data_IF_218758704583
#
_entry.id   IF_218758704583
#
_cell.length_a   1.000
_cell.length_b   1.000
_cell.length_c   1.000
_cell.angle_alpha   90.00
_cell.angle_beta   90.00
_cell.angle_gamma   90.00
#
_symmetry.space_group_name_H-M   'P 1'
#
loop_
_entity.id
_entity.type
_entity.pdbx_description
1 polymer ?
#
# COMPACT_ATOMS: atom_id res chain seq x y z
N UNK A 1 19.58 -43.96 12.46
CA UNK A 1 20.22 -42.27 13.25
C UNK A 1 20.24 -41.78 11.55
N UNK A 2 19.84 -40.08 12.02
CA UNK A 2 20.27 -39.33 11.25
C UNK A 2 20.60 -38.06 11.39
N UNK A 3 21.94 -37.43 10.57
CA UNK A 3 22.58 -36.23 11.03
C UNK A 3 21.73 -34.98 10.86
N UNK A 4 21.52 -34.39 11.65
CA UNK A 4 21.05 -33.00 11.59
C UNK A 4 21.90 -31.82 11.18
N UNK A 5 23.16 -32.57 10.68
CA UNK A 5 23.87 -31.65 9.71
C UNK A 5 24.58 -31.64 8.57
N UNK A 6 24.41 -32.71 8.06
CA UNK A 6 24.66 -33.19 6.59
C UNK A 6 23.60 -34.40 6.26
N UNK A 7 22.49 -34.09 6.71
CA UNK A 7 21.26 -35.11 6.38
C UNK A 7 21.73 -36.74 6.17
N UNK A 8 22.58 -36.83 6.45
CA UNK A 8 22.88 -38.73 5.74
C UNK A 8 22.29 -39.41 6.98
N UNK A 9 21.57 -40.38 6.36
CA UNK A 9 21.37 -41.24 7.43
C UNK A 9 22.04 -42.28 7.42
N UNK A 10 21.81 -43.68 8.63
CA UNK A 10 22.53 -44.79 8.39
C UNK A 10 21.77 -45.23 9.81
N UNK A 11 22.60 -47.09 9.92
CA UNK A 11 21.80 -47.78 10.68
C UNK A 11 23.30 -47.91 11.43
N UNK A 12 22.88 -47.90 12.75
CA UNK A 12 23.89 -47.94 13.62
C UNK A 12 24.17 -49.90 13.61
N UNK A 13 25.69 -50.01 13.71
CA UNK A 13 26.26 -51.78 14.06
C UNK A 13 26.17 -52.14 15.63
N UNK A 14 25.55 -51.26 16.53
CA UNK A 14 25.76 -51.52 17.79
C UNK A 14 25.03 -50.61 18.81
N UNK A 15 24.94 -51.14 20.08
CA UNK A 15 23.93 -50.38 21.21
C UNK A 15 23.61 -49.03 21.36
N UNK A 16 25.27 -48.61 21.19
CA UNK A 16 25.68 -46.98 22.07
C UNK A 16 25.79 -46.17 20.67
N UNK A 17 25.09 -44.76 20.66
CA UNK A 17 25.30 -44.09 20.03
C UNK A 17 25.91 -43.70 19.35
N UNK A 18 26.41 -43.05 18.18
CA UNK A 18 27.98 -42.63 17.43
C UNK A 18 28.14 -41.42 18.08
N UNK A 19 29.64 -41.45 18.57
CA UNK A 19 30.15 -40.00 18.76
C UNK A 19 30.18 -39.01 17.76
N UNK A 20 30.19 -39.61 16.78
CA UNK A 20 30.18 -38.57 15.46
C UNK A 20 29.25 -39.49 14.09
N UNK A 21 29.28 -38.46 13.38
CA UNK A 21 28.43 -38.95 11.97
C UNK A 21 29.41 -39.76 11.27
N UNK A 22 28.93 -40.76 10.32
CA UNK A 22 30.11 -41.51 9.58
C UNK A 22 30.78 -40.66 8.67
N UNK A 23 29.57 -39.59 7.88
CA UNK A 23 29.77 -39.11 6.16
C UNK A 23 30.56 -37.86 7.00
N UNK A 24 29.51 -36.84 7.75
CA UNK A 24 30.40 -35.14 8.29
C UNK A 24 31.63 -35.09 9.27
N UNK A 25 31.45 -36.60 10.00
CA UNK A 25 32.75 -36.07 11.17
C UNK A 25 32.14 -35.57 12.15
N UNK A 26 30.57 -34.93 11.78
CA UNK A 26 30.34 -33.81 13.53
C UNK A 26 30.62 -34.60 14.81
N UNK A 27 30.68 -34.08 15.49
CA UNK A 27 30.59 -34.46 17.15
C UNK A 27 29.18 -34.12 17.68
N UNK A 28 28.35 -32.91 16.60
CA UNK A 28 26.94 -32.18 16.54
C UNK A 28 26.21 -32.63 16.34
N UNK A 29 26.19 -33.96 15.65
CA UNK A 29 25.16 -34.29 14.24
C UNK A 29 24.21 -34.86 14.67
N UNK A 30 23.80 -35.31 15.93
CA UNK A 30 22.06 -35.13 16.86
C UNK A 30 21.78 -34.19 17.66
N UNK A 31 22.68 -32.99 17.18
CA UNK A 31 21.91 -31.58 18.08
C UNK A 31 20.67 -31.09 17.42
N UNK A 32 19.77 -30.86 18.42
CA UNK A 32 18.41 -30.51 17.61
C UNK A 32 18.67 -29.15 17.17
N UNK A 33 19.29 -28.00 17.90
CA UNK A 33 19.94 -26.49 17.52
C UNK A 33 20.42 -26.31 15.90
N UNK A 34 20.68 -27.37 15.23
CA UNK A 34 21.16 -27.36 13.98
C UNK A 34 19.87 -27.45 12.74
N UNK A 35 18.83 -28.03 13.92
CA UNK A 35 17.43 -28.04 12.46
C UNK A 35 16.54 -26.85 13.20
N UNK A 36 16.95 -25.89 11.96
CA UNK A 36 16.03 -24.64 11.68
C UNK A 36 14.87 -24.97 10.69
N UNK A 37 13.69 -24.46 11.69
CA UNK A 37 12.23 -23.97 11.18
C UNK A 37 11.87 -22.69 10.90
N UNK A 38 11.25 -22.64 9.59
CA UNK A 38 10.54 -21.50 9.66
C UNK A 38 9.28 -21.60 9.98
N UNK A 39 9.07 -20.21 10.78
CA UNK A 39 7.80 -20.13 11.57
C UNK A 39 6.72 -19.49 10.60
N UNK A 40 7.17 -19.09 9.27
CA UNK A 40 6.09 -18.64 8.17
C UNK A 40 5.44 -19.66 7.31
N UNK A 41 6.88 -20.32 6.71
CA UNK A 41 6.55 -21.59 5.59
C UNK A 41 6.35 -22.96 6.40
N UNK A 42 6.95 -22.89 7.28
CA UNK A 42 7.16 -24.64 7.91
C UNK A 42 8.43 -25.28 7.01
N UNK A 43 9.11 -24.43 6.57
CA UNK A 43 10.72 -25.23 5.91
C UNK A 43 11.33 -25.56 6.61
N UNK A 44 11.68 -26.94 6.62
CA UNK A 44 13.03 -27.28 7.88
C UNK A 44 14.16 -27.71 7.28
N UNK A 45 14.98 -26.81 7.74
CA UNK A 45 16.54 -26.79 7.05
C UNK A 45 17.90 -27.00 8.32
N UNK A 46 19.17 -27.61 7.50
CA UNK A 46 20.17 -27.94 8.34
C UNK A 46 20.95 -26.78 8.31
N UNK A 47 21.10 -26.05 9.64
CA UNK A 47 21.56 -24.40 9.88
C UNK A 47 22.81 -24.78 10.52
N UNK A 48 24.42 -24.97 9.28
CA UNK A 48 25.31 -25.41 9.94
C UNK A 48 25.47 -23.98 11.18
N UNK A 49 25.15 -23.27 11.58
CA UNK A 49 25.52 -22.11 12.29
C UNK A 49 24.70 -21.80 13.56
N UNK A 50 23.80 -22.82 13.28
CA UNK A 50 22.32 -22.34 14.01
C UNK A 50 21.60 -21.53 14.08
N UNK A 51 22.26 -19.70 13.42
CA UNK A 51 21.40 -18.89 13.30
C UNK A 51 21.59 -18.16 11.65
N UNK A 52 20.78 -18.92 11.17
CA UNK A 52 20.78 -18.52 9.14
C UNK A 52 20.28 -17.05 9.36
N UNK A 53 20.78 -16.20 8.53
CA UNK A 53 20.23 -14.76 8.38
C UNK A 53 18.53 -14.90 7.64
N UNK A 54 18.09 -15.23 7.02
CA UNK A 54 17.07 -15.38 5.83
C UNK A 54 16.67 -17.09 5.99
N UNK A 55 15.37 -17.29 5.83
CA UNK A 55 14.71 -18.93 5.41
C UNK A 55 15.14 -18.71 3.81
N UNK A 56 15.60 -20.10 3.37
CA UNK A 56 16.40 -20.71 2.51
C UNK A 56 14.92 -21.03 1.66
N UNK A 57 14.04 -21.47 1.66
CA UNK A 57 12.53 -21.28 0.97
C UNK A 57 11.84 -20.27 0.37
N UNK A 58 11.17 -19.10 1.71
CA UNK A 58 11.10 -18.07 1.68
C UNK A 58 11.70 -16.80 1.51
N UNK A 59 12.83 -16.96 2.06
CA UNK A 59 13.43 -15.79 2.09
C UNK A 59 13.93 -14.75 3.36
N UNK A 60 13.00 -15.09 4.07
CA UNK A 60 12.20 -14.03 4.94
C UNK A 60 13.03 -14.29 6.38
N UNK A 61 13.33 -12.77 6.56
CA UNK A 61 14.61 -12.53 7.69
C UNK A 61 13.97 -13.01 9.14
N UNK A 62 12.61 -13.19 9.06
CA UNK A 62 11.99 -13.45 10.40
C UNK A 62 11.89 -14.49 10.56
N UNK A 63 12.14 -15.54 10.00
CA UNK A 63 11.59 -17.03 9.80
C UNK A 63 11.84 -17.52 11.37
N UNK A 64 12.03 -17.33 12.29
CA UNK A 64 12.00 -17.55 13.56
C UNK A 64 11.32 -16.90 14.81
N UNK A 65 10.17 -15.99 14.39
CA UNK A 65 9.20 -15.17 14.36
C UNK A 65 8.14 -15.61 14.20
N UNK A 66 7.03 -15.61 14.89
CA UNK A 66 5.78 -16.36 14.00
C UNK A 66 5.04 -15.06 13.26
N UNK A 67 4.26 -15.26 12.13
CA UNK A 67 3.91 -14.27 11.91
C UNK A 67 2.54 -13.67 12.80
N UNK A 68 2.97 -11.80 12.45
CA UNK A 68 1.66 -11.17 13.00
C UNK A 68 0.21 -11.29 12.31
N UNK A 69 -0.74 -11.91 13.02
CA UNK A 69 -1.95 -11.50 12.16
C UNK A 69 -2.56 -10.20 12.35
N UNK A 70 -3.02 -9.67 11.73
CA UNK A 70 -4.03 -8.37 11.86
C UNK A 70 -5.42 -8.80 11.23
N UNK A 71 -6.58 -7.76 12.03
CA UNK A 71 -7.39 -7.82 11.55
C UNK A 71 -7.92 -6.57 11.22
N UNK A 72 -8.94 -6.42 10.10
CA UNK A 72 -9.47 -5.01 9.78
C UNK A 72 -10.67 -4.74 10.39
N UNK A 73 -10.40 -3.85 11.77
CA UNK A 73 -11.96 -3.42 11.96
C UNK A 73 -13.13 -2.96 11.56
N UNK A 74 -13.05 -2.26 10.29
CA UNK A 74 -14.01 -1.76 9.40
C UNK A 74 -14.93 -3.18 8.90
N UNK A 75 -13.77 -4.09 8.19
CA UNK A 75 -14.45 -4.73 7.58
C UNK A 75 -14.32 -6.71 8.13
N UNK A 76 -13.59 -6.76 9.18
CA UNK A 76 -13.65 -7.82 9.76
C UNK A 76 -12.39 -8.88 9.36
N UNK A 77 -11.87 -8.73 7.95
CA UNK A 77 -11.22 -9.38 7.56
C UNK A 77 -9.95 -9.79 8.44
N UNK A 78 -9.41 -11.01 8.44
CA UNK A 78 -8.34 -11.44 9.17
C UNK A 78 -7.11 -11.87 7.73
N UNK A 79 -5.93 -11.72 8.02
CA UNK A 79 -5.16 -12.07 7.66
C UNK A 79 -3.68 -11.43 8.00
N UNK A 80 -2.69 -12.74 7.84
CA UNK A 80 -1.21 -12.94 8.44
C UNK A 80 -0.37 -12.33 7.24
N UNK A 81 0.58 -11.02 7.85
CA UNK A 81 1.26 -10.49 6.98
C UNK A 81 2.66 -11.48 7.01
N UNK A 82 3.06 -10.99 5.88
CA UNK A 82 4.27 -12.27 5.29
C UNK A 82 5.83 -11.27 5.96
N UNK A 83 5.89 -10.21 6.22
CA UNK A 83 6.31 -9.39 7.16
C UNK A 83 5.72 -8.68 8.24
N UNK A 84 6.79 -8.14 9.29
CA UNK A 84 6.70 -7.53 10.77
C UNK A 84 6.15 -5.75 10.47
N UNK A 85 6.19 -5.31 9.24
CA UNK A 85 5.48 -4.05 8.89
C UNK A 85 4.09 -4.08 8.90
N UNK A 86 3.41 -3.22 9.71
CA UNK A 86 2.01 -2.86 9.49
C UNK A 86 1.80 -2.38 7.46
N UNK A 87 0.86 -3.17 7.30
CA UNK A 87 -0.03 -3.14 5.96
C UNK A 87 -0.47 -1.93 5.76
N UNK A 88 -0.03 -1.40 4.50
CA UNK A 88 -0.50 0.15 4.36
C UNK A 88 -2.23 -0.10 3.45
N UNK A 89 -2.19 -1.07 3.69
CA UNK A 89 -4.39 -1.15 3.16
C UNK A 89 -4.92 -2.33 3.36
N UNK A 90 -5.86 -2.59 3.64
CA UNK A 90 -6.30 -3.50 3.95
C UNK A 90 -6.49 -4.21 2.63
N UNK A 91 -6.50 -5.59 2.83
CA UNK A 91 -6.27 -6.24 1.30
C UNK A 91 -7.57 -6.88 1.09
N UNK A 92 -8.62 -6.93 1.80
CA UNK A 92 -10.23 -6.90 1.95
C UNK A 92 -11.10 -5.52 1.43
N UNK A 93 -10.76 -4.49 1.78
CA UNK A 93 -11.85 -3.32 1.88
C UNK A 93 -10.95 -2.17 1.51
N UNK A 94 -9.83 -2.40 1.40
CA UNK A 94 -8.70 -1.57 0.86
C UNK A 94 -8.67 -0.54 1.55
N UNK A 95 -8.73 -0.19 2.92
CA UNK A 95 -8.95 0.80 3.87
C UNK A 95 -7.24 1.40 4.62
N UNK A 96 -6.95 2.38 4.45
CA UNK A 96 -5.92 2.82 4.59
C UNK A 96 -5.60 2.67 6.69
N UNK A 97 -6.45 3.07 6.80
CA UNK A 97 -7.32 2.95 8.55
C UNK A 97 -7.57 1.66 8.74
N UNK A 98 -7.15 0.52 8.13
CA UNK A 98 -8.02 -0.84 8.79
C UNK A 98 -7.80 -0.84 10.36
N UNK A 99 -6.95 -0.53 10.82
CA UNK A 99 -6.24 -1.11 12.53
C UNK A 99 -6.55 0.01 13.33
N UNK A 100 -7.78 1.28 12.89
CA UNK A 100 -8.45 2.32 13.54
C UNK A 100 -9.72 2.43 13.30
N UNK A 101 -10.59 2.49 14.42
CA UNK A 101 -11.73 3.19 14.20
C UNK A 101 -12.24 5.12 14.15
N UNK A 102 -10.75 5.36 14.07
CA UNK A 102 -11.23 6.54 13.62
C UNK A 102 -11.50 7.03 12.33
N UNK A 103 -12.79 7.55 12.41
CA UNK A 103 -13.58 8.26 11.13
C UNK A 103 -12.07 9.01 10.53
N UNK A 104 -11.82 8.47 9.35
CA UNK A 104 -11.05 9.63 8.50
C UNK A 104 -12.00 10.76 8.20
N UNK A 105 -10.97 11.69 8.98
CA UNK A 105 -11.52 12.63 8.54
C UNK A 105 -12.07 13.04 7.30
N UNK A 106 -13.23 13.32 6.60
CA UNK A 106 -13.78 13.30 5.57
C UNK A 106 -12.50 13.96 4.66
N UNK A 107 -11.78 13.89 4.03
CA UNK A 107 -11.18 14.33 3.08
C UNK A 107 -11.88 15.36 2.14
N UNK A 108 -12.01 16.15 2.77
CA UNK A 108 -12.98 17.09 1.39
C UNK A 108 -12.51 16.67 0.59
N UNK A 109 -13.40 16.68 -0.72
CA UNK A 109 -13.10 15.98 -1.65
C UNK A 109 -12.83 17.39 -2.01
N UNK A 110 -11.10 16.80 -3.29
CA UNK A 110 -10.46 17.31 -4.05
C UNK A 110 -11.15 17.68 -4.98
N UNK A 111 -12.26 18.90 -5.27
CA UNK A 111 -12.70 19.16 -6.65
C UNK A 111 -13.77 19.55 -6.11
N UNK A 112 -14.74 20.35 -5.65
CA UNK A 112 -15.46 21.98 -5.14
C UNK A 112 -14.22 22.61 -6.03
N UNK A 113 -14.73 22.78 -7.00
CA UNK A 113 -14.67 24.23 -7.71
C UNK A 113 -15.42 24.89 -7.31
N UNK A 114 -15.09 25.94 -6.68
CA UNK A 114 -15.79 27.05 -6.31
C UNK A 114 -17.11 27.42 -7.06
N UNK A 115 -18.15 26.84 -7.13
CA UNK A 115 -19.25 27.20 -8.19
C UNK A 115 -19.52 28.78 -7.38
N UNK A 116 -19.64 29.42 -8.28
CA UNK A 116 -20.19 30.58 -8.17
C UNK A 116 -21.43 30.90 -7.61
N UNK A 117 -22.13 31.79 -6.92
CA UNK A 117 -23.46 31.88 -7.12
C UNK A 117 -24.16 32.21 -8.11
N UNK A 118 -25.45 31.86 -8.23
CA UNK A 118 -26.13 31.97 -9.34
C UNK A 118 -26.37 33.59 -9.81
N UNK A 119 -25.81 33.81 -8.88
CA UNK A 119 -25.81 35.75 -9.25
C UNK A 119 -25.25 36.40 -9.85
N UNK A 120 -24.16 35.72 -9.23
CA UNK A 120 -22.25 36.59 -10.07
C UNK A 120 -22.26 35.91 -11.22
N UNK A 121 -22.79 34.67 -11.49
CA UNK A 121 -22.67 33.75 -12.66
C UNK A 121 -23.33 35.15 -13.72
N UNK A 122 -24.66 35.30 -13.28
CA UNK A 122 -25.36 35.82 -14.14
C UNK A 122 -24.77 37.62 -14.29
N UNK A 123 -24.40 38.29 -13.52
CA UNK A 123 -23.60 39.39 -13.72
C UNK A 123 -22.28 38.93 -14.65
N UNK A 124 -21.52 37.78 -14.60
CA UNK A 124 -20.37 37.73 -15.47
C UNK A 124 -21.13 37.78 -16.63
N UNK A 125 -22.27 36.91 -16.69
CA UNK A 125 -22.70 36.42 -18.32
C UNK A 125 -23.36 37.80 -18.46
N UNK A 126 -24.09 38.92 -18.18
CA UNK A 126 -24.35 40.27 -18.77
C UNK A 126 -23.28 40.89 -19.48
N UNK A 127 -22.20 41.23 -18.21
CA UNK A 127 -20.92 42.21 -18.57
C UNK A 127 -20.35 41.58 -19.99
N UNK A 128 -20.23 40.12 -19.95
CA UNK A 128 -19.45 39.79 -21.06
C UNK A 128 -20.51 39.65 -22.74
N UNK A 129 -21.43 39.57 -22.22
CA UNK A 129 -22.66 40.20 -23.21
C UNK A 129 -22.83 41.84 -23.61
N UNK A 130 -22.55 42.48 -23.04
CA UNK A 130 -22.19 43.78 -22.97
C UNK A 130 -20.79 44.37 -23.71
N UNK A 131 -19.97 43.23 -24.24
CA UNK A 131 -18.53 43.20 -24.81
C UNK A 131 -17.66 43.51 -24.20
N UNK A 132 -17.75 43.50 -22.48
CA UNK A 132 -16.49 43.21 -21.55
C UNK A 132 -16.02 42.35 -21.82
N UNK A 133 -14.33 42.49 -21.35
CA UNK A 133 -13.13 40.90 -21.56
C UNK A 133 -13.60 40.87 -20.13
N UNK A 134 -13.47 39.23 -20.25
CA UNK A 134 -13.45 38.06 -18.95
C UNK A 134 -11.94 38.92 -18.25
N UNK A 135 -11.09 39.67 -18.41
CA UNK A 135 -10.42 40.27 -17.68
C UNK A 135 -10.92 41.28 -17.12
N UNK A 136 -11.38 42.23 -17.88
CA UNK A 136 -11.81 43.44 -16.97
C UNK A 136 -13.15 43.15 -16.07
N UNK A 137 -13.95 42.03 -15.94
CA UNK A 137 -15.20 41.68 -15.56
C UNK A 137 -14.66 40.97 -14.02
N UNK A 138 -13.33 40.08 -14.26
CA UNK A 138 -12.00 39.53 -12.97
C UNK A 138 -11.82 41.08 -12.01
N UNK A 139 -11.82 41.94 -12.81
CA UNK A 139 -10.95 43.46 -12.23
C UNK A 139 -12.36 44.11 -11.56
N UNK A 140 -13.55 44.13 -11.77
CA UNK A 140 -14.24 44.47 -11.68
C UNK A 140 -15.32 43.78 -10.31
N UNK A 141 -15.55 42.63 -10.88
CA UNK A 141 -15.97 42.29 -9.60
C UNK A 141 -14.87 41.72 -8.42
N UNK A 142 -13.93 41.69 -8.66
CA UNK A 142 -13.12 41.62 -7.92
C UNK A 142 -12.85 39.64 -7.67
N UNK A 143 -13.12 38.83 -9.01
CA UNK A 143 -13.62 37.29 -8.39
C UNK A 143 -12.15 36.89 -9.60
N UNK A 144 -11.42 35.90 -8.98
CA UNK A 144 -10.42 34.94 -10.10
C UNK A 144 -10.47 34.34 -10.94
N UNK A 145 -9.95 35.21 -12.03
CA UNK A 145 -10.17 35.26 -13.75
C UNK A 145 -10.27 33.70 -14.02
N UNK A 146 -9.91 32.63 -13.15
CA UNK A 146 -9.86 31.48 -13.54
C UNK A 146 -11.63 30.68 -13.24
N UNK A 147 -12.18 31.96 -12.73
CA UNK A 147 -13.71 31.50 -12.55
C UNK A 147 -14.58 32.09 -13.13
N UNK A 148 -14.27 33.18 -13.76
CA UNK A 148 -14.34 34.10 -14.90
C UNK A 148 -14.57 33.30 -15.66
N UNK A 149 -13.56 32.97 -16.26
CA UNK A 149 -13.01 32.73 -17.69
C UNK A 149 -13.94 31.11 -17.81
N UNK A 150 -14.22 30.41 -16.50
CA UNK A 150 -15.20 28.78 -16.21
C UNK A 150 -16.64 29.32 -16.99
N UNK A 151 -17.53 30.46 -16.32
CA UNK A 151 -18.24 30.65 -16.97
C UNK A 151 -18.56 31.52 -18.07
N UNK A 152 -17.68 32.23 -18.55
CA UNK A 152 -17.69 32.73 -20.06
C UNK A 152 -17.68 32.02 -21.45
N UNK A 153 -17.27 30.51 -20.50
CA UNK A 153 -16.13 29.10 -21.85
C UNK A 153 -17.48 28.99 -21.82
N UNK A 154 -18.69 28.48 -21.09
CA UNK A 154 -19.97 27.64 -20.77
C UNK A 154 -21.43 28.39 -21.57
N UNK A 155 -20.83 29.53 -21.83
CA UNK A 155 -22.04 30.88 -22.97
C UNK A 155 -22.48 30.53 -24.07
N UNK A 156 -22.93 30.30 -24.74
CA UNK A 156 -23.03 30.05 -26.17
C UNK A 156 -22.28 30.77 -27.01
N UNK A 157 -21.48 31.01 -27.70
CA UNK A 157 -20.36 32.14 -28.39
C UNK A 157 -21.34 33.50 -28.83
N UNK A 158 -20.79 34.27 -28.37
CA UNK A 158 -21.42 35.74 -29.42
C UNK A 158 -21.41 35.46 -30.96
N UNK A 159 -22.89 35.44 -31.41
CA UNK A 159 -23.42 35.21 -32.69
C UNK A 159 -22.71 36.79 -33.32
N UNK A 160 -21.68 36.59 -33.78
CA UNK A 160 -21.26 37.66 -35.15
C UNK A 160 -22.11 38.37 -35.81
N UNK A 161 -23.23 39.25 -35.74
CA UNK A 161 -23.95 39.77 -36.64
C UNK A 161 -22.73 41.06 -37.82
N UNK A 162 -22.32 40.35 -38.32
CA UNK A 162 -21.86 41.42 -39.50
C UNK A 162 -22.80 42.04 -40.00
N UNK A 163 -22.94 43.27 -39.80
CA UNK A 163 -23.53 44.45 -40.24
C UNK A 163 -23.05 45.08 -41.25
N UNK A 164 -23.98 45.36 -42.31
CA UNK A 164 -23.06 45.42 -43.73
C UNK A 164 -23.12 47.02 -43.86
N UNK A 165 -21.58 47.63 -44.67
CA UNK A 165 -21.39 48.79 -44.86
C UNK A 165 -21.77 49.03 -46.22
N UNK A 166 -22.68 50.13 -46.65
CA UNK A 166 -23.04 50.78 -48.14
C UNK A 166 -22.25 51.32 -48.65
#
# INVERSE_FOLDING_TARGET
MHCCRCSYDWFPRGSELPKRCPECRSIKWNSPNLLAECLRCGHKWNSHRGNPQRCPNCGSKCWNVPPKEHACVRCGGKWTASNDRRPGKCPFCGSRYWDSDRDAPERAPKGQQSKLGPDIEESIARMHAEGMTAVGISMELGIPFSLVQGVVKDLPGPGVSREGCP
#
